data_IF_224621539500
#
_entry.id   IF_224621539500
#
_cell.length_a   1.000
_cell.length_b   1.000
_cell.length_c   1.000
_cell.angle_alpha   90.00
_cell.angle_beta   90.00
_cell.angle_gamma   90.00
#
_symmetry.space_group_name_H-M   'P 1'
#
loop_
_entity.id
_entity.type
_entity.pdbx_description
1 polymer ?
#
# COMPACT_ATOMS: atom_id res chain seq x y z
N UNK A 1 -83.22 -32.26 -16.31
CA UNK A 1 -82.30 -31.39 -15.37
C UNK A 1 -81.08 -31.86 -15.56
N UNK A 2 -80.56 -30.31 -16.14
CA UNK A 2 -78.90 -30.48 -16.75
C UNK A 2 -78.02 -30.36 -15.43
N UNK A 3 -77.06 -30.76 -14.54
CA UNK A 3 -75.99 -30.88 -13.93
C UNK A 3 -74.67 -30.00 -14.86
N UNK A 4 -74.81 -28.91 -15.07
CA UNK A 4 -73.74 -28.10 -14.76
C UNK A 4 -72.52 -28.33 -14.49
N UNK A 5 -71.02 -28.47 -14.56
CA UNK A 5 -69.84 -28.78 -13.69
C UNK A 5 -69.15 -27.67 -14.08
N UNK A 6 -68.44 -26.83 -12.95
CA UNK A 6 -67.62 -25.51 -13.32
C UNK A 6 -66.44 -26.37 -12.91
N UNK A 7 -65.18 -26.03 -14.00
CA UNK A 7 -64.56 -26.37 -14.00
C UNK A 7 -62.97 -25.31 -13.63
N UNK A 8 -62.55 -25.65 -12.27
CA UNK A 8 -62.20 -24.59 -11.82
C UNK A 8 -60.48 -24.31 -11.89
N UNK A 9 -59.76 -23.70 -12.99
CA UNK A 9 -58.40 -23.13 -13.27
C UNK A 9 -57.44 -22.51 -12.02
N UNK A 10 -56.86 -23.92 -11.71
CA UNK A 10 -56.02 -22.78 -10.88
C UNK A 10 -54.60 -22.60 -11.66
N UNK A 11 -55.16 -21.14 -11.60
CA UNK A 11 -53.46 -20.12 -11.98
C UNK A 11 -52.60 -20.63 -11.34
N UNK A 12 -51.22 -21.22 -11.60
CA UNK A 12 -50.02 -21.58 -10.62
C UNK A 12 -49.31 -20.00 -10.85
N UNK A 13 -48.87 -19.20 -10.31
CA UNK A 13 -48.10 -17.87 -10.14
C UNK A 13 -46.61 -18.47 -10.22
N UNK A 14 -45.42 -18.70 -10.90
CA UNK A 14 -44.28 -19.07 -10.76
C UNK A 14 -43.60 -17.41 -10.33
N UNK A 15 -43.30 -17.39 -9.08
CA UNK A 15 -42.63 -15.92 -8.62
C UNK A 15 -40.85 -16.63 -8.32
N UNK A 16 -40.41 -15.75 -10.00
CA UNK A 16 -39.10 -16.01 -9.87
C UNK A 16 -38.62 -15.28 -8.92
N UNK A 17 -37.72 -15.90 -7.83
CA UNK A 17 -36.91 -14.84 -7.24
C UNK A 17 -35.62 -14.74 -8.01
N UNK A 18 -35.79 -13.34 -8.03
CA UNK A 18 -34.40 -12.81 -8.66
C UNK A 18 -33.61 -13.15 -7.55
N UNK A 19 -32.54 -13.35 -7.85
CA UNK A 19 -31.21 -13.27 -6.83
C UNK A 19 -30.49 -11.90 -6.91
N UNK A 20 -30.28 -11.34 -6.02
CA UNK A 20 -29.69 -9.83 -5.79
C UNK A 20 -28.66 -10.11 -6.37
N UNK A 21 -28.09 -9.23 -7.58
CA UNK A 21 -26.72 -8.92 -8.41
C UNK A 21 -26.19 -8.16 -6.96
N UNK A 22 -24.82 -9.11 -6.69
CA UNK A 22 -24.37 -7.98 -5.67
C UNK A 22 -23.83 -7.22 -6.48
N UNK A 23 -24.08 -5.60 -5.93
CA UNK A 23 -23.80 -5.21 -7.02
C UNK A 23 -21.70 -4.90 -6.77
N UNK A 24 -20.96 -5.02 -7.55
CA UNK A 24 -19.21 -4.74 -7.61
C UNK A 24 -18.85 -4.10 -6.17
N UNK A 25 -18.15 -4.19 -5.20
CA UNK A 25 -17.74 -3.34 -4.04
C UNK A 25 -17.23 -2.08 -4.66
N UNK A 26 -17.35 -1.06 -3.72
CA UNK A 26 -16.79 0.36 -4.46
C UNK A 26 -15.87 1.00 -2.98
N UNK A 27 -14.91 2.00 -3.21
CA UNK A 27 -14.12 2.58 -2.68
C UNK A 27 -13.43 1.23 -1.92
N UNK A 28 -12.96 1.61 -0.57
CA UNK A 28 -11.92 0.86 0.19
C UNK A 28 -12.72 -0.52 -0.17
N UNK A 29 -13.74 -1.01 -0.07
CA UNK A 29 -14.04 -2.76 -0.19
C UNK A 29 -13.83 -2.98 -1.97
N UNK A 30 -13.87 -2.23 -2.68
CA UNK A 30 -12.96 -2.76 -3.94
C UNK A 30 -11.70 -2.85 -3.58
N UNK A 31 -10.93 -2.05 -2.61
CA UNK A 31 -9.69 -2.04 -2.91
C UNK A 31 -9.22 -3.19 -2.23
N UNK A 32 -9.70 -3.73 -1.25
CA UNK A 32 -9.74 -5.05 -0.22
C UNK A 32 -9.61 -5.89 -1.17
N UNK A 33 -10.80 -6.30 -1.91
CA UNK A 33 -10.95 -7.09 -3.11
C UNK A 33 -9.86 -7.25 -4.03
N UNK A 34 -9.45 -6.06 -4.58
CA UNK A 34 -8.70 -6.33 -5.48
C UNK A 34 -7.02 -6.78 -4.59
N UNK A 35 -6.69 -6.34 -3.40
CA UNK A 35 -5.70 -6.71 -3.11
C UNK A 35 -5.78 -8.25 -2.05
N UNK A 36 -6.50 -8.07 -1.96
CA UNK A 36 -6.61 -10.07 -1.50
C UNK A 36 -7.17 -11.28 -2.00
N UNK A 37 -7.56 -10.68 -3.43
CA UNK A 37 -7.04 -11.87 -4.40
C UNK A 37 -5.91 -12.11 -5.38
N UNK A 38 -5.44 -12.84 -5.76
CA UNK A 38 -4.04 -13.19 -6.55
C UNK A 38 -4.07 -12.80 -7.65
N UNK A 39 -5.12 -12.94 -8.42
CA UNK A 39 -6.05 -12.68 -9.86
C UNK A 39 -6.50 -11.06 -9.72
N UNK A 40 -6.58 -10.51 -8.62
CA UNK A 40 -7.20 -9.16 -8.70
C UNK A 40 -6.53 -7.88 -9.23
N UNK A 41 -5.10 -8.22 -10.44
CA UNK A 41 -4.78 -7.16 -11.44
C UNK A 41 -3.84 -6.45 -10.36
N UNK A 42 -3.14 -5.18 -10.91
CA UNK A 42 -2.05 -4.21 -10.79
C UNK A 42 -2.76 -3.84 -9.38
N UNK A 43 -2.18 -3.85 -7.66
CA UNK A 43 -2.39 -3.09 -6.76
C UNK A 43 -1.35 -1.47 -6.60
N UNK A 44 -1.81 -0.52 -6.87
CA UNK A 44 -0.84 0.96 -7.14
C UNK A 44 -0.34 1.48 -5.50
N UNK A 45 0.39 1.24 -5.27
CA UNK A 45 0.92 1.74 -3.98
C UNK A 45 1.76 3.09 -4.18
N UNK A 46 1.22 4.13 -3.92
CA UNK A 46 1.97 5.83 -3.78
C UNK A 46 2.91 5.65 -2.82
N UNK A 47 4.45 5.54 -2.45
CA UNK A 47 5.47 5.93 -2.10
C UNK A 47 5.13 7.18 -1.41
N UNK A 48 5.15 7.48 -0.19
CA UNK A 48 5.01 8.24 1.06
C UNK A 48 4.04 9.01 0.47
N UNK A 49 2.93 8.82 -0.26
CA UNK A 49 1.59 9.45 -0.26
C UNK A 49 1.93 9.97 -2.01
N UNK A 50 0.83 10.36 -2.43
CA UNK A 50 0.86 10.83 -3.63
C UNK A 50 1.29 12.46 -4.05
N UNK A 51 2.94 12.68 -4.24
CA UNK A 51 3.51 13.96 -3.36
C UNK A 51 3.72 14.31 -4.73
N UNK A 52 4.62 13.81 -6.22
CA UNK A 52 4.09 14.19 -7.13
C UNK A 52 3.27 14.75 -8.06
N UNK A 53 3.32 15.98 -9.01
CA UNK A 53 1.84 16.94 -9.62
C UNK A 53 1.75 15.57 -9.78
N UNK A 54 0.49 15.19 -10.04
CA UNK A 54 -0.76 14.51 -10.86
C UNK A 54 -2.03 15.41 -12.02
N UNK A 55 -1.52 15.99 -12.99
CA UNK A 55 -2.24 16.41 -13.43
C UNK A 55 -3.68 16.20 -14.73
N UNK A 56 -3.50 15.27 -14.80
CA UNK A 56 -4.61 14.89 -15.36
C UNK A 56 -6.10 14.48 -14.32
N UNK A 57 -5.81 15.12 -12.41
CA UNK A 57 -6.49 15.03 -11.90
C UNK A 57 -6.31 16.54 -11.35
N UNK A 58 -6.08 17.33 -12.28
CA UNK A 58 -6.23 19.04 -11.88
C UNK A 58 -4.60 19.51 -10.77
N UNK A 59 -4.16 18.61 -10.48
CA UNK A 59 -2.85 18.84 -9.06
C UNK A 59 -1.35 19.10 -10.33
N UNK A 60 -1.55 20.25 -10.62
CA UNK A 60 -0.02 20.81 -11.34
C UNK A 60 1.15 20.93 -10.03
N UNK A 61 1.06 20.74 -9.02
CA UNK A 61 2.16 21.30 -8.25
C UNK A 61 2.32 19.85 -7.49
N UNK A 62 3.25 20.28 -6.54
CA UNK A 62 3.61 19.06 -6.08
C UNK A 62 3.17 18.96 -4.19
N UNK A 63 3.08 18.30 -3.86
CA UNK A 63 2.49 17.89 -2.08
C UNK A 63 3.86 17.37 -1.30
N UNK A 64 3.55 17.97 -0.08
CA UNK A 64 5.39 17.17 1.02
C UNK A 64 4.80 15.61 1.18
N UNK A 65 5.65 15.06 0.95
CA UNK A 65 5.86 13.37 1.37
C UNK A 65 4.90 13.21 2.80
N UNK A 66 4.50 12.31 3.28
CA UNK A 66 4.08 12.06 4.55
C UNK A 66 2.91 13.04 5.15
N UNK A 67 2.30 13.55 4.44
CA UNK A 67 1.62 14.37 4.53
C UNK A 67 -0.20 14.27 4.19
N UNK A 68 -0.72 15.11 4.63
CA UNK A 68 -2.61 14.99 4.99
C UNK A 68 -2.66 15.49 3.11
N UNK A 69 -1.93 16.25 2.53
CA UNK A 69 -2.10 16.77 1.09
C UNK A 69 -1.80 15.91 0.13
N UNK A 70 -1.06 15.39 0.41
CA UNK A 70 -0.20 13.81 -0.50
C UNK A 70 -1.15 12.51 -0.45
N UNK A 71 -1.83 12.67 0.90
CA UNK A 71 -2.77 11.67 1.24
C UNK A 71 -4.25 12.07 0.54
N UNK A 72 -4.32 12.88 0.89
CA UNK A 72 -5.92 13.20 -0.15
C UNK A 72 -5.90 13.62 -1.39
N UNK A 73 -4.50 13.83 -2.25
CA UNK A 73 -4.14 13.35 -3.60
C UNK A 73 -4.37 12.50 -3.73
N UNK A 74 -3.82 11.43 -3.46
CA UNK A 74 -3.92 10.21 -3.45
C UNK A 74 -5.37 9.57 -3.25
N UNK A 75 -6.24 9.57 -2.61
CA UNK A 75 -7.80 9.31 -2.89
C UNK A 75 -8.50 9.89 -3.69
N UNK A 76 -8.37 11.65 -3.91
CA UNK A 76 -8.67 11.82 -5.41
C UNK A 76 -8.33 11.54 -6.90
N UNK A 77 -7.04 11.17 -7.12
CA UNK A 77 -6.60 9.89 -8.08
C UNK A 77 -7.29 8.53 -8.27
N UNK A 78 -7.90 8.37 -7.10
CA UNK A 78 -8.04 6.58 -6.96
C UNK A 78 -6.92 5.63 -6.82
N UNK A 79 -6.07 5.77 -6.26
CA UNK A 79 -4.72 5.15 -5.60
C UNK A 79 -5.55 4.39 -4.75
N UNK A 80 -5.03 2.96 -4.93
CA UNK A 80 -5.39 1.94 -3.99
C UNK A 80 -4.86 2.12 -2.30
N UNK A 81 -3.54 2.14 -2.22
CA UNK A 81 -2.64 2.33 -1.07
C UNK A 81 -1.78 3.53 -1.31
N UNK A 82 -1.92 4.12 -0.29
CA UNK A 82 -0.94 4.99 0.08
C UNK A 82 0.28 4.39 1.31
N UNK A 83 1.67 4.81 1.00
CA UNK A 83 2.92 3.92 1.61
C UNK A 83 2.95 5.46 2.42
N UNK A 84 3.21 5.18 3.77
CA UNK A 84 3.81 6.16 4.66
C UNK A 84 4.56 5.35 5.88
N UNK A 85 5.49 6.85 6.62
CA UNK A 85 6.64 6.35 7.31
C UNK A 85 5.72 6.88 8.58
N UNK A 86 6.48 6.22 9.58
CA UNK A 86 6.18 6.05 11.14
C UNK A 86 7.24 6.15 11.91
N UNK A 87 7.17 6.97 12.40
CA UNK A 87 8.47 7.13 13.08
C UNK A 87 8.12 7.96 15.02
N UNK A 88 8.81 8.14 16.14
CA UNK A 88 8.04 8.00 17.41
C UNK A 88 8.97 9.53 18.16
N UNK A 89 8.15 10.08 18.03
CA UNK A 89 9.09 11.63 18.84
C UNK A 89 9.37 11.41 20.10
N UNK A 90 9.80 12.98 20.57
CA UNK A 90 10.65 12.52 22.02
C UNK A 90 9.39 12.54 23.38
N UNK A 91 8.01 12.52 23.42
CA UNK A 91 7.19 13.06 23.77
C UNK A 91 6.28 11.29 23.84
N UNK A 92 6.70 10.40 22.67
CA UNK A 92 5.95 9.26 22.44
C UNK A 92 4.84 9.59 21.46
N UNK A 93 4.55 10.41 21.35
CA UNK A 93 4.06 10.44 19.93
C UNK A 93 4.12 9.95 18.96
N UNK A 94 3.72 9.27 17.97
CA UNK A 94 3.38 8.27 16.78
C UNK A 94 3.34 9.55 15.13
N UNK A 95 4.07 9.73 14.95
CA UNK A 95 4.19 10.63 13.66
C UNK A 95 4.57 10.13 12.27
N UNK A 96 4.25 10.79 11.19
CA UNK A 96 4.59 10.64 9.47
C UNK A 96 6.00 11.30 10.23
N UNK A 97 7.08 10.63 9.28
CA UNK A 97 8.28 11.38 8.87
C UNK A 97 9.09 10.14 8.26
N UNK A 98 9.80 9.98 7.56
CA UNK A 98 10.60 8.96 6.52
C UNK A 98 11.82 9.10 7.63
N UNK A 99 12.89 10.20 7.46
CA UNK A 99 13.95 10.51 8.22
C UNK A 99 13.91 10.35 9.50
N UNK A 100 15.26 10.28 10.32
CA UNK A 100 15.38 10.26 11.82
C UNK A 100 15.61 11.78 12.38
N UNK A 101 15.76 12.40 11.36
CA UNK A 101 16.02 14.02 11.84
C UNK A 101 14.87 14.48 10.69
N UNK A 102 14.38 16.06 11.13
CA UNK A 102 13.58 16.97 10.18
C UNK A 102 14.30 17.40 8.85
N UNK A 103 15.55 17.45 9.02
CA UNK A 103 16.23 18.61 8.29
C UNK A 103 16.01 18.87 6.87
N UNK A 104 15.58 17.53 5.92
CA UNK A 104 15.42 17.21 4.85
C UNK A 104 13.97 18.13 4.38
N UNK A 105 13.14 17.69 5.24
CA UNK A 105 11.54 17.56 4.74
C UNK A 105 11.13 19.29 5.21
N UNK A 106 11.67 19.27 6.26
CA UNK A 106 10.95 21.01 7.02
C UNK A 106 12.12 21.86 6.82
N UNK A 107 11.55 23.51 7.94
CA UNK A 107 12.61 24.51 7.84
C UNK A 107 12.90 24.27 9.22
N UNK A 108 12.77 23.39 10.07
CA UNK A 108 13.49 23.06 11.40
C UNK A 108 14.96 22.29 10.52
N UNK A 109 15.76 21.28 12.12
CA UNK A 109 16.15 21.09 12.03
C UNK A 109 16.79 20.17 13.41
N UNK A 110 17.63 19.10 13.21
CA UNK A 110 18.05 18.11 14.20
C UNK A 110 17.14 16.69 14.28
N UNK A 111 17.20 16.09 15.25
CA UNK A 111 16.61 14.83 15.57
C UNK A 111 15.14 14.70 15.86
N UNK A 112 14.68 13.95 15.27
CA UNK A 112 13.09 13.97 15.39
C UNK A 112 13.03 13.22 17.00
N UNK A 113 13.71 12.14 17.05
CA UNK A 113 13.30 11.35 18.32
C UNK A 113 13.94 12.95 19.70
N UNK A 114 14.04 14.06 19.55
CA UNK A 114 14.87 14.91 20.08
C UNK A 114 13.96 15.99 20.27
N UNK A 115 12.78 15.92 19.50
CA UNK A 115 11.46 16.71 18.98
C UNK A 115 10.37 16.24 19.92
N UNK A 116 9.78 17.27 20.57
CA UNK A 116 8.29 16.69 20.66
C UNK A 116 7.27 17.24 19.93
N UNK A 117 5.90 16.56 19.72
CA UNK A 117 5.09 16.92 18.61
C UNK A 117 4.56 18.43 18.42
N UNK A 118 4.79 19.12 20.03
CA UNK A 118 4.36 20.67 19.89
C UNK A 118 5.70 21.18 18.95
N UNK A 119 6.60 20.74 19.04
CA UNK A 119 7.60 21.34 18.36
C UNK A 119 7.96 20.88 17.11
N UNK A 120 7.29 20.00 16.70
CA UNK A 120 7.15 19.38 15.27
C UNK A 120 6.29 20.15 14.59
N UNK A 121 4.64 20.12 15.34
CA UNK A 121 3.90 21.25 14.82
C UNK A 121 4.04 23.07 14.64
N UNK A 122 5.30 23.33 15.13
CA UNK A 122 5.90 24.53 14.33
C UNK A 122 6.69 24.56 13.52
N UNK A 123 7.36 23.34 12.39
CA UNK A 123 7.70 23.22 11.32
C UNK A 123 7.15 23.38 10.54
N UNK A 124 7.19 23.72 9.14
CA UNK A 124 6.49 23.62 7.96
C UNK A 124 7.25 22.74 7.32
N UNK A 125 6.47 21.77 6.88
CA UNK A 125 7.17 21.25 5.57
C UNK A 125 7.28 21.35 4.29
N UNK A 126 8.55 20.90 3.55
CA UNK A 126 8.94 21.52 2.41
C UNK A 126 7.82 20.28 1.55
N UNK A 127 8.04 20.91 0.44
CA UNK A 127 7.14 20.08 -0.83
C UNK A 127 7.47 19.26 -1.16
N UNK A 128 7.27 17.84 -2.22
CA UNK A 128 7.82 16.89 -2.86
C UNK A 128 8.91 16.44 -1.85
N UNK A 129 9.20 15.56 -1.94
CA UNK A 129 10.60 14.43 -1.29
C UNK A 129 11.38 15.38 -0.10
N UNK A 130 11.36 17.00 -0.13
CA UNK A 130 12.07 17.95 0.56
C UNK A 130 13.24 17.97 -0.12
N UNK A 131 14.07 18.52 0.55
CA UNK A 131 15.47 19.18 0.60
C UNK A 131 15.64 20.24 0.11
N UNK A 132 16.81 20.88 0.44
CA UNK A 132 16.92 22.21 0.79
C UNK A 132 16.42 23.33 -0.41
N UNK A 133 16.24 22.66 -1.52
CA UNK A 133 15.63 23.69 -2.62
C UNK A 133 14.64 23.94 -2.57
N UNK A 134 13.55 22.56 -2.22
CA UNK A 134 12.23 22.54 -2.20
C UNK A 134 11.16 23.84 -1.35
N UNK A 135 10.26 23.98 -1.88
CA UNK A 135 9.77 25.19 -1.60
C UNK A 135 8.97 24.95 -0.22
N UNK A 136 8.92 25.64 0.57
CA UNK A 136 7.92 25.79 1.81
C UNK A 136 6.53 25.78 1.94
N UNK A 137 5.85 24.62 2.42
CA UNK A 137 4.22 24.66 2.24
C UNK A 137 3.72 25.20 3.60
N UNK A 138 2.04 25.19 3.70
CA UNK A 138 1.44 25.50 5.03
C UNK A 138 1.67 24.01 5.64
N UNK A 139 1.76 22.97 5.15
CA UNK A 139 1.30 21.43 5.83
C UNK A 139 2.67 21.49 7.06
N UNK A 140 2.00 20.98 8.08
CA UNK A 140 2.86 20.43 9.25
C UNK A 140 2.87 18.95 9.35
N UNK A 141 4.03 18.62 10.21
CA UNK A 141 3.82 17.01 10.84
C UNK A 141 2.92 16.72 11.10
N UNK A 142 2.65 15.43 10.25
CA UNK A 142 0.94 14.64 10.83
C UNK A 142 1.19 13.57 11.85
N UNK A 143 0.59 13.07 12.92
CA UNK A 143 0.55 12.26 13.64
C UNK A 143 -0.20 11.05 13.15
N UNK A 144 0.06 9.73 13.77
CA UNK A 144 -0.52 8.75 12.71
C UNK A 144 -2.09 8.47 13.04
N UNK A 145 -2.67 8.96 14.12
CA UNK A 145 -4.02 9.06 14.24
C UNK A 145 -4.77 10.03 12.98
N UNK A 146 -3.90 11.15 12.83
CA UNK A 146 -4.16 12.16 12.39
C UNK A 146 -4.37 11.31 10.71
N UNK A 147 -3.13 10.81 10.73
CA UNK A 147 -2.97 9.46 9.03
C UNK A 147 -4.32 8.73 8.99
N UNK A 148 -4.45 7.91 10.16
CA UNK A 148 -5.68 6.90 10.15
C UNK A 148 -7.69 7.72 10.25
N UNK A 149 -7.44 8.23 10.81
CA UNK A 149 -8.67 9.49 10.76
C UNK A 149 -9.30 9.51 9.00
N UNK A 150 -7.65 10.24 8.75
CA UNK A 150 -8.27 11.14 7.05
C UNK A 150 -8.60 10.14 6.25
N UNK A 151 -7.84 8.80 6.38
CA UNK A 151 -7.74 7.79 5.46
C UNK A 151 -8.63 6.72 5.06
N UNK A 152 -9.64 7.19 6.73
CA UNK A 152 -10.56 5.64 6.65
C UNK A 152 -11.61 5.45 6.51
N UNK A 153 -12.22 4.34 5.43
CA UNK A 153 -13.09 4.19 4.22
C UNK A 153 -12.85 4.91 3.27
N UNK A 154 -11.42 5.38 3.03
CA UNK A 154 -11.21 5.58 1.74
C UNK A 154 -10.66 5.45 1.00
N UNK A 155 -9.39 4.60 1.42
CA UNK A 155 -8.05 4.15 1.00
C UNK A 155 -7.12 3.50 1.96
N UNK A 156 -6.49 2.28 1.55
CA UNK A 156 -5.72 1.76 2.40
C UNK A 156 -4.21 2.05 2.99
N UNK A 157 -3.82 2.65 3.80
CA UNK A 157 -2.87 2.37 4.49
C UNK A 157 -1.67 1.40 4.15
N UNK A 158 -0.09 1.93 4.02
CA UNK A 158 1.06 1.12 4.10
C UNK A 158 2.02 1.47 4.82
N UNK A 159 1.72 1.31 6.28
CA UNK A 159 2.87 1.18 7.24
C UNK A 159 4.00 0.79 7.05
N UNK A 160 5.31 2.07 6.70
CA UNK A 160 6.79 1.52 7.05
C UNK A 160 6.71 2.26 8.37
N UNK A 161 7.40 1.43 9.53
CA UNK A 161 7.60 1.52 10.42
C UNK A 161 9.15 1.28 10.91
N UNK A 162 9.63 2.27 11.12
CA UNK A 162 11.40 3.06 10.65
C UNK A 162 11.76 2.33 12.22
N UNK A 163 10.54 2.63 13.22
CA UNK A 163 11.62 2.40 15.01
C UNK A 163 11.18 1.30 15.77
N UNK A 164 11.45 0.72 16.43
CA UNK A 164 11.06 -0.62 17.18
C UNK A 164 9.67 -0.11 17.97
N UNK A 165 8.33 -0.06 17.40
CA UNK A 165 7.67 0.88 17.76
C UNK A 165 5.98 -0.43 16.86
N UNK A 166 6.32 -1.21 16.68
CA UNK A 166 5.07 -2.14 15.80
C UNK A 166 4.07 -2.14 16.82
N UNK A 167 4.56 -2.71 18.18
CA UNK A 167 3.40 -3.00 18.78
C UNK A 167 2.26 -1.86 18.99
N UNK A 168 3.17 -0.26 19.19
CA UNK A 168 1.97 0.61 19.31
C UNK A 168 1.29 1.10 18.39
N UNK A 169 1.90 0.83 16.86
CA UNK A 169 1.74 1.14 15.65
C UNK A 169 -0.34 0.22 15.76
N UNK A 170 0.66 -1.15 15.57
CA UNK A 170 -0.98 -2.06 15.57
C UNK A 170 -1.97 -1.69 16.82
N UNK A 171 -1.59 -1.26 18.29
CA UNK A 171 -2.46 -0.65 18.44
C UNK A 171 -3.04 0.44 18.48
N UNK A 172 -2.68 1.59 17.88
CA UNK A 172 -3.18 2.67 17.18
C UNK A 172 -4.37 2.14 16.51
N UNK A 173 -3.64 1.37 15.14
CA UNK A 173 -4.46 0.77 13.67
C UNK A 173 -5.67 0.44 14.61
N UNK A 174 -5.76 -0.97 15.97
CA UNK A 174 -6.68 -1.39 16.71
C UNK A 174 -7.89 -0.32 17.28
N UNK A 175 -7.35 0.62 17.76
CA UNK A 175 -7.89 1.04 18.45
C UNK A 175 -9.04 2.22 17.45
N UNK A 176 -8.27 2.70 15.89
CA UNK A 176 -9.00 3.50 14.96
C UNK A 176 -9.91 2.27 14.00
N UNK A 177 -9.99 1.35 14.57
CA UNK A 177 -10.93 0.08 13.85
C UNK A 177 -10.29 -0.10 12.86
N UNK A 178 -9.30 -0.09 12.25
CA UNK A 178 -8.71 -0.11 10.86
C UNK A 178 -7.94 -1.37 10.65
N UNK A 179 -7.39 -2.01 11.31
CA UNK A 179 -6.99 -4.02 10.86
C UNK A 179 -7.23 -4.22 9.97
N UNK A 180 -8.43 -4.14 8.88
CA UNK A 180 -8.39 -4.33 7.66
C UNK A 180 -8.24 -3.33 6.35
N UNK A 181 -7.90 -1.76 6.86
CA UNK A 181 -7.36 -1.17 6.02
C UNK A 181 -5.91 -0.39 6.23
N UNK A 182 -5.42 -1.04 7.19
CA UNK A 182 -3.57 -0.73 7.46
C UNK A 182 -3.30 -2.34 7.54
N UNK A 183 -1.72 -2.14 6.28
CA UNK A 183 -1.02 -2.97 5.87
C UNK A 183 0.21 -2.92 7.18
N UNK A 184 1.24 -3.50 7.62
CA UNK A 184 2.17 -3.15 8.67
C UNK A 184 3.77 -3.94 7.65
N UNK A 185 4.64 -3.42 7.32
CA UNK A 185 5.61 -4.24 7.32
C UNK A 185 6.89 -3.76 8.26
N UNK A 186 7.74 -5.07 8.73
CA UNK A 186 8.70 -5.51 8.54
C UNK A 186 9.78 -6.25 8.12
N UNK A 187 11.43 -6.14 8.16
CA UNK A 187 12.24 -6.97 7.49
C UNK A 187 11.72 -8.17 8.35
N UNK A 188 12.15 -9.32 7.37
CA UNK A 188 12.02 -10.56 7.95
C UNK A 188 13.20 -11.87 7.04
N UNK A 189 13.87 -12.46 8.01
CA UNK A 189 14.67 -13.55 7.37
C UNK A 189 13.86 -14.83 7.51
N UNK A 190 14.98 -15.81 7.96
CA UNK A 190 14.40 -17.66 7.98
C UNK A 190 13.96 -17.78 9.35
N UNK A 191 14.50 -17.22 10.24
CA UNK A 191 14.35 -17.33 11.70
C UNK A 191 13.96 -15.85 12.42
N UNK A 192 13.64 -15.08 11.31
CA UNK A 192 12.84 -14.21 12.19
C UNK A 192 11.59 -13.07 11.70
N UNK A 193 10.61 -13.50 12.48
CA UNK A 193 9.46 -12.82 12.30
C UNK A 193 9.12 -11.93 13.59
N UNK A 194 9.49 -10.38 13.27
CA UNK A 194 8.80 -9.79 14.00
C UNK A 194 8.13 -9.54 15.13
N UNK A 195 6.41 -10.02 13.68
CA UNK A 195 5.20 -9.26 13.85
C UNK A 195 4.74 -10.72 14.60
N UNK A 196 5.63 -11.92 14.27
CA UNK A 196 4.99 -13.33 14.76
C UNK A 196 5.29 -13.05 16.85
N UNK A 197 6.68 -12.94 17.19
CA UNK A 197 7.20 -12.76 18.40
C UNK A 197 5.82 -11.44 19.02
N UNK A 198 5.37 -10.06 18.48
CA UNK A 198 4.44 -9.51 18.90
C UNK A 198 3.39 -10.03 19.04
N UNK A 199 2.43 -11.40 18.61
CA UNK A 199 1.50 -11.52 17.94
C UNK A 199 0.55 -10.75 17.90
N UNK A 200 0.87 -9.15 16.55
CA UNK A 200 -0.04 -8.63 15.88
C UNK A 200 -0.15 -8.69 14.56
N UNK A 201 0.52 -10.17 13.69
CA UNK A 201 0.58 -9.90 12.35
C UNK A 201 -0.55 -10.40 12.13
N UNK A 202 -1.84 -10.99 12.70
CA UNK A 202 -2.93 -11.41 12.75
C UNK A 202 -3.44 -10.28 12.83
N UNK A 203 -3.65 -9.03 13.40
CA UNK A 203 -4.77 -7.95 13.62
C UNK A 203 -4.62 -6.98 12.44
N UNK A 204 -3.64 -7.41 11.63
CA UNK A 204 -3.81 -6.50 10.89
C UNK A 204 -3.24 -6.59 9.46
N UNK A 205 -3.04 -6.42 8.11
CA UNK A 205 -2.71 -7.33 6.93
C UNK A 205 -0.76 -6.37 7.13
N UNK A 206 -0.03 -7.95 7.00
CA UNK A 206 1.30 -8.03 6.85
C UNK A 206 2.21 -8.16 5.64
N UNK A 207 2.74 -7.37 4.94
CA UNK A 207 3.87 -7.69 4.36
C UNK A 207 5.27 -7.60 5.02
N UNK A 208 6.40 -9.30 4.70
CA UNK A 208 7.66 -9.13 5.11
C UNK A 208 8.02 -8.48 4.22
N UNK A 209 9.32 -7.56 4.27
CA UNK A 209 10.10 -6.98 3.72
C UNK A 209 11.30 -8.24 4.23
N UNK A 210 11.37 -9.10 2.48
CA UNK A 210 12.34 -9.69 2.31
C UNK A 210 14.07 -9.30 2.76
N UNK A 211 14.87 -9.90 3.15
CA UNK A 211 16.53 -9.58 4.39
C UNK A 211 17.07 -10.02 2.59
N UNK A 212 17.61 -9.11 1.94
CA UNK A 212 18.58 -9.74 1.16
C UNK A 212 20.22 -8.75 1.29
N UNK A 213 20.59 -9.51 2.48
CA UNK A 213 21.96 -9.46 3.51
C UNK A 213 23.28 -9.25 2.10
N UNK A 214 23.69 -8.84 1.83
CA UNK A 214 24.75 -8.54 0.93
C UNK A 214 24.41 -8.77 -0.73
N UNK A 215 23.23 -8.83 -0.73
CA UNK A 215 22.47 -9.55 -2.25
C UNK A 215 22.42 -10.91 -2.85
N UNK A 216 23.11 -11.75 -1.40
CA UNK A 216 22.79 -13.07 -1.76
C UNK A 216 22.17 -13.99 -0.83
N UNK A 217 21.31 -13.30 -0.49
CA UNK A 217 20.29 -13.83 0.33
C UNK A 217 19.64 -14.96 -0.64
N UNK A 218 19.10 -16.39 -0.43
CA UNK A 218 18.26 -17.26 -0.97
C UNK A 218 16.46 -16.22 -0.50
N UNK A 219 16.00 -15.72 -1.20
CA UNK A 219 15.10 -14.79 -1.12
C UNK A 219 14.00 -16.01 -1.16
N UNK A 220 13.87 -17.53 -1.96
CA UNK A 220 12.83 -17.89 -2.02
C UNK A 220 12.63 -18.86 -0.69
N UNK A 221 14.07 -19.69 -0.42
CA UNK A 221 13.27 -19.80 1.21
C UNK A 221 13.24 -19.03 2.19
N UNK A 222 13.66 -17.92 2.25
CA UNK A 222 12.87 -16.98 2.79
C UNK A 222 11.34 -16.84 2.73
N UNK A 223 10.87 -16.36 1.97
CA UNK A 223 9.52 -16.22 1.60
C UNK A 223 8.63 -17.67 1.59
N UNK A 224 9.17 -18.77 1.65
CA UNK A 224 8.95 -20.19 2.13
C UNK A 224 8.54 -19.82 3.67
N UNK A 225 9.57 -19.87 4.25
CA UNK A 225 9.58 -19.71 5.73
C UNK A 225 8.59 -18.76 6.28
N UNK A 226 8.51 -17.47 5.83
CA UNK A 226 7.82 -16.47 6.00
C UNK A 226 6.17 -17.10 5.69
N UNK A 227 5.75 -17.42 4.30
CA UNK A 227 4.46 -18.16 3.99
C UNK A 227 3.84 -18.82 5.01
N UNK A 228 4.89 -19.88 5.81
CA UNK A 228 4.24 -21.12 6.75
C UNK A 228 3.79 -20.15 8.10
N UNK A 229 5.02 -19.22 8.33
CA UNK A 229 4.65 -18.91 9.53
C UNK A 229 3.92 -17.48 9.83
N UNK A 230 3.88 -16.84 8.89
CA UNK A 230 3.10 -15.63 9.33
C UNK A 230 1.83 -15.50 8.25
N UNK A 231 1.60 -16.25 7.40
CA UNK A 231 0.56 -16.05 6.58
C UNK A 231 0.30 -14.67 5.73
N UNK A 232 1.27 -14.06 5.01
CA UNK A 232 1.05 -12.42 4.42
C UNK A 232 0.73 -12.20 3.83
N UNK A 233 0.28 -11.24 3.12
CA UNK A 233 -0.73 -11.09 1.95
C UNK A 233 0.52 -10.90 0.74
N UNK A 234 1.45 -9.88 1.09
CA UNK A 234 2.22 -10.47 0.02
C UNK A 234 3.65 -10.49 1.06
N UNK A 235 4.48 -10.53 -0.07
CA UNK A 235 6.12 -10.01 0.03
C UNK A 235 6.43 -8.71 -0.68
N UNK A 236 7.21 -7.93 0.12
CA UNK A 236 8.03 -6.53 -0.29
C UNK A 236 9.03 -7.80 -0.52
N UNK A 237 9.50 -7.50 -2.02
CA UNK A 237 10.75 -7.84 -2.59
C UNK A 237 11.78 -6.71 -2.28
N UNK A 238 13.26 -7.13 -1.99
CA UNK A 238 14.40 -6.19 -1.41
C UNK A 238 14.97 -5.73 -3.21
N UNK A 239 15.94 -4.98 -3.38
CA UNK A 239 16.82 -5.53 -4.50
C UNK A 239 17.35 -6.61 -4.40
N UNK A 240 17.14 -7.21 -6.22
CA UNK A 240 17.25 -8.22 -6.64
C UNK A 240 17.93 -8.23 -7.84
N UNK A 241 19.20 -9.37 -8.32
CA UNK A 241 19.01 -9.58 -9.23
C UNK A 241 17.54 -10.68 -10.16
N UNK A 242 17.19 -10.29 -11.20
CA UNK A 242 16.32 -10.69 -12.01
C UNK A 242 15.95 -11.90 -12.01
N UNK A 243 16.97 -13.05 -11.90
CA UNK A 243 17.36 -14.17 -11.73
C UNK A 243 16.56 -14.90 -10.70
N UNK A 244 16.35 -14.58 -9.69
CA UNK A 244 15.78 -14.62 -8.21
C UNK A 244 13.97 -14.76 -8.35
N UNK A 245 13.46 -13.97 -9.22
CA UNK A 245 11.81 -13.89 -9.70
C UNK A 245 11.46 -14.86 -9.79
N UNK A 246 11.93 -15.90 -10.63
CA UNK A 246 10.83 -17.17 -10.93
C UNK A 246 11.14 -17.72 -10.11
N UNK A 247 11.73 -17.97 -8.78
CA UNK A 247 11.75 -19.04 -7.68
C UNK A 247 10.98 -18.29 -6.74
N UNK A 248 11.14 -16.94 -6.69
CA UNK A 248 9.54 -16.49 -5.68
C UNK A 248 8.32 -16.49 -6.25
N UNK A 249 8.35 -16.25 -8.01
CA UNK A 249 6.90 -16.67 -8.32
C UNK A 249 6.40 -17.41 -7.96
N UNK A 250 7.10 -19.14 -7.84
CA UNK A 250 6.56 -20.34 -7.39
C UNK A 250 6.27 -20.44 -5.84
N UNK A 251 7.29 -20.00 -5.11
CA UNK A 251 6.61 -19.29 -3.82
C UNK A 251 5.20 -18.84 -3.75
N UNK A 252 4.82 -17.67 -4.66
CA UNK A 252 4.31 -16.78 -4.38
C UNK A 252 2.88 -17.37 -4.83
N UNK A 253 2.60 -18.41 -5.77
CA UNK A 253 2.15 -19.22 -6.39
C UNK A 253 1.15 -20.33 -5.80
N UNK A 254 2.06 -20.75 -4.68
CA UNK A 254 2.45 -22.89 -3.97
C UNK A 254 1.87 -21.71 -2.56
N UNK A 255 1.70 -20.39 -2.07
CA UNK A 255 1.28 -20.47 -1.00
C UNK A 255 0.28 -19.18 -1.17
N UNK A 256 -0.58 -18.98 -1.96
CA UNK A 256 -1.03 -18.02 -2.80
C UNK A 256 -1.31 -16.37 -1.87
N UNK A 257 0.14 -15.94 -1.86
CA UNK A 257 0.89 -14.87 -1.48
C UNK A 257 1.01 -14.05 -2.53
N UNK A 258 0.90 -12.55 -2.60
CA UNK A 258 1.36 -12.03 -3.49
C UNK A 258 2.67 -11.17 -3.53
N UNK A 259 3.34 -10.50 -4.53
CA UNK A 259 4.63 -10.14 -4.84
C UNK A 259 4.34 -8.37 -4.88
N UNK A 260 4.95 -7.60 -4.13
CA UNK A 260 4.73 -6.07 -4.21
C UNK A 260 6.44 -6.14 -4.71
N UNK A 261 7.02 -4.80 -5.20
CA UNK A 261 7.72 -4.20 -5.52
C UNK A 261 8.20 -2.70 -5.33
N UNK A 262 9.43 -2.16 -5.04
CA UNK A 262 9.26 -1.10 -5.42
C UNK A 262 9.86 -0.42 -7.11
N UNK A 263 9.31 0.57 -7.71
CA UNK A 263 9.85 0.71 -9.43
C UNK A 263 10.49 2.01 -9.20
N UNK A 264 10.43 2.73 -8.09
CA UNK A 264 10.99 4.47 -7.62
C UNK A 264 12.27 4.60 -8.59
N UNK A 265 13.22 3.77 -8.61
CA UNK A 265 14.32 3.93 -9.58
C UNK A 265 14.91 2.50 -10.06
N UNK A 266 15.65 2.44 -11.11
CA UNK A 266 16.61 1.02 -11.41
C UNK A 266 16.65 0.55 -10.34
N UNK A 267 17.13 -0.96 -10.45
CA UNK A 267 17.74 -1.68 -9.57
C UNK A 267 17.13 -2.70 -8.47
N UNK A 268 15.81 -2.56 -8.41
CA UNK A 268 14.86 -2.96 -7.49
C UNK A 268 14.92 -4.80 -8.03
N UNK A 269 14.50 -4.70 -9.58
CA UNK A 269 14.54 -5.63 -10.06
C UNK A 269 15.47 -5.51 -11.19
N UNK A 270 16.95 -5.92 -11.16
CA UNK A 270 18.37 -6.07 -12.00
C UNK A 270 17.31 -5.87 -13.86
N UNK A 271 17.64 -5.14 -14.21
CA UNK A 271 17.29 -4.72 -15.83
C UNK A 271 15.87 -4.30 -16.34
N UNK A 272 15.10 -4.17 -15.35
CA UNK A 272 13.65 -4.16 -15.50
C UNK A 272 13.34 -2.40 -15.50
N UNK A 273 14.20 -1.54 -15.11
CA UNK A 273 14.00 0.12 -15.22
C UNK A 273 13.30 0.44 -14.05
N UNK A 274 12.82 1.82 -13.40
CA UNK A 274 12.04 2.25 -13.01
C UNK A 274 11.25 3.37 -13.01
N UNK A 275 10.57 3.88 -12.56
CA UNK A 275 9.30 5.23 -12.83
C UNK A 275 9.53 6.02 -13.93
N UNK A 276 10.88 6.48 -14.01
CA UNK A 276 11.50 7.17 -14.78
C UNK A 276 11.34 6.86 -16.63
N UNK A 277 11.69 5.63 -16.54
CA UNK A 277 11.40 4.27 -17.91
C UNK A 277 9.99 4.10 -17.91
N UNK A 278 9.10 3.93 -16.80
CA UNK A 278 7.71 3.48 -16.69
C UNK A 278 7.33 4.44 -17.62
N UNK A 279 7.21 6.00 -17.42
CA UNK A 279 6.32 6.83 -17.70
C UNK A 279 6.94 6.50 -19.20
N UNK A 280 7.77 6.53 -19.56
CA UNK A 280 8.34 7.13 -20.96
C UNK A 280 7.77 5.31 -21.25
N UNK A 281 7.73 4.26 -21.49
CA UNK A 281 7.49 3.21 -21.59
C UNK A 281 6.36 1.83 -20.51
N UNK A 282 5.27 2.35 -20.37
CA UNK A 282 4.91 1.82 -19.01
C UNK A 282 4.99 0.04 -19.00
N UNK A 283 4.68 -0.58 -20.10
CA UNK A 283 4.65 -1.51 -20.54
C UNK A 283 5.84 -2.36 -20.22
N UNK A 284 6.77 -1.63 -21.13
CA UNK A 284 8.20 -2.14 -20.89
C UNK A 284 8.79 -2.32 -19.50
N UNK A 285 8.28 -1.69 -18.40
CA UNK A 285 8.41 -1.94 -16.79
C UNK A 285 7.74 -2.22 -16.17
N UNK A 286 6.34 -2.07 -15.92
CA UNK A 286 5.36 -2.11 -14.82
C UNK A 286 4.58 -3.39 -15.84
N UNK A 287 4.80 -3.58 -16.87
CA UNK A 287 3.69 -4.42 -17.49
C UNK A 287 4.75 -5.80 -17.48
N UNK A 288 5.78 -5.29 -17.80
CA UNK A 288 6.97 -6.34 -17.63
C UNK A 288 6.91 -7.45 -16.31
N UNK A 289 6.99 -6.12 -15.28
CA UNK A 289 6.80 -6.74 -14.11
C UNK A 289 5.66 -7.46 -13.29
N UNK A 290 4.60 -7.39 -14.22
CA UNK A 290 2.96 -7.26 -13.59
C UNK A 290 2.97 -9.01 -14.62
N UNK A 291 3.52 -9.29 -15.93
CA UNK A 291 3.39 -10.23 -16.76
C UNK A 291 4.50 -11.92 -16.24
N UNK A 292 5.47 -11.12 -15.60
CA UNK A 292 6.72 -12.00 -14.97
C UNK A 292 5.90 -12.27 -13.25
N UNK A 293 4.66 -11.61 -12.71
CA UNK A 293 4.16 -12.08 -11.25
C UNK A 293 4.00 -11.15 -10.25
N UNK A 294 4.88 -9.91 -10.73
CA UNK A 294 4.90 -9.02 -9.58
C UNK A 294 3.36 -8.30 -9.76
N UNK A 295 2.43 -8.35 -8.69
CA UNK A 295 0.93 -7.70 -8.83
C UNK A 295 0.60 -6.70 -8.17
N UNK A 296 1.53 -5.81 -6.96
CA UNK A 296 1.64 -4.56 -6.26
C UNK A 296 2.84 -3.71 -6.46
N UNK A 297 2.89 -3.03 -6.85
CA UNK A 297 3.64 -2.19 -7.22
C UNK A 297 3.37 -0.53 -6.48
N UNK A 298 4.58 -0.45 -5.91
CA UNK A 298 5.10 1.10 -5.35
C UNK A 298 6.18 1.87 -6.12
N UNK A 299 5.19 2.83 -6.09
CA UNK A 299 6.15 3.86 -7.17
C UNK A 299 5.84 5.81 -6.70
N UNK A 300 7.09 6.46 -7.33
CA UNK A 300 6.48 7.74 -7.18
C UNK A 300 5.65 8.30 -7.89
N UNK A 301 5.27 7.38 -9.28
CA UNK A 301 4.20 8.23 -10.33
C UNK A 301 2.68 7.22 -10.61
N UNK A 302 2.28 6.84 -9.14
CA UNK A 302 0.79 6.52 -8.96
C UNK A 302 -0.07 7.08 -10.19
N UNK A 303 -0.54 8.51 -10.80
CA UNK A 303 -1.45 8.46 -11.80
C UNK A 303 -0.70 7.83 -13.29
N UNK A 304 0.50 7.78 -13.67
CA UNK A 304 1.01 7.20 -14.48
C UNK A 304 0.31 5.73 -14.72
N UNK A 305 0.96 5.20 -13.36
CA UNK A 305 0.34 3.35 -12.98
C UNK A 305 -1.26 3.22 -12.92
N UNK A 306 -1.53 4.06 -12.68
CA UNK A 306 -3.17 3.71 -12.34
C UNK A 306 -3.48 4.23 -14.22
N UNK A 307 -3.57 5.21 -14.80
CA UNK A 307 -3.96 5.56 -16.61
C UNK A 307 -3.17 3.80 -17.40
N UNK A 308 -1.93 3.44 -16.50
CA UNK A 308 -1.67 2.28 -17.60
C UNK A 308 -2.71 1.08 -17.32
N UNK A 309 -2.89 0.89 -15.95
CA UNK A 309 -3.50 -0.14 -15.60
C UNK A 309 -5.18 -0.43 -16.29
N UNK A 310 -5.82 0.92 -16.02
CA UNK A 310 -6.86 0.92 -16.84
C UNK A 310 -6.78 0.63 -18.33
N UNK A 311 -5.84 0.64 -19.14
CA UNK A 311 -5.68 -0.15 -20.24
C UNK A 311 -5.54 -1.80 -20.96
N UNK A 312 -4.93 -2.51 -19.26
CA UNK A 312 -4.63 -3.42 -18.86
C UNK A 312 -6.82 -4.18 -18.55
N UNK A 313 -7.33 -3.61 -18.00
CA UNK A 313 -8.54 -3.76 -17.77
C UNK A 313 -9.67 -3.84 -18.44
N UNK A 314 -9.18 -3.18 -19.99
CA UNK A 314 -9.76 -3.27 -21.32
C UNK A 314 -10.00 -3.82 -22.06
N UNK A 315 -9.08 -5.20 -21.61
CA UNK A 315 -9.03 -5.88 -22.42
C UNK A 315 -9.61 -7.46 -21.69
#
# INVERSE_FOLDING_TARGET
MTLRSVATVAAMLCATLASPVNAAPTGVAAIQARLTNPQGGIVVVAHRGCHAAAPQHGFTDTAPENSLAALQRCIAIGADVTETDVRRAADGTLVMLHDATVDRTTDGTGKLSELTLADLQKLRLRSDEGGAQAPLTDQRVVTLEQMLAASKGHILLNLDVKDAIYVQVVDAVTRAGMQHQVIVKAEAGIATSPLAAMQSFDRVYFFPILINAHGTADLAAIATAQARNAHPMAFELPKMAASQLPALVAVSKAHNVRLMVNSLWEGFIAGYGGDADAERNPDKVWGRMYRDGVSIIQTDAPEALLAYRATLEKH
#
